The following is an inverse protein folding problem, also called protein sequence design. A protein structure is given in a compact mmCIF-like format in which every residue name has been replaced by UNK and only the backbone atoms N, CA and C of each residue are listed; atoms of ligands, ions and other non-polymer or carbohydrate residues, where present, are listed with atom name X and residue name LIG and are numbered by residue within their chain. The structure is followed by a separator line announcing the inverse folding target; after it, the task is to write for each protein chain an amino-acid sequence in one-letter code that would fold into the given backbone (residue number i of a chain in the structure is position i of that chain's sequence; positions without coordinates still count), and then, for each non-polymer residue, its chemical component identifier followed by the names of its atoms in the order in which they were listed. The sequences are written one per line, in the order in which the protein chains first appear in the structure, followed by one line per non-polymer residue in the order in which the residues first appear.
data_IF_133496333006
#
_entry.id   IF_133496333006
#
_cell.length_a   1.000
_cell.length_b   1.000
_cell.length_c   1.000
_cell.angle_alpha   90.00
_cell.angle_beta   90.00
_cell.angle_gamma   90.00
#
_symmetry.space_group_name_H-M   'P 1'
#
loop_
_entity.id
_entity.type
_entity.pdbx_description
1 polymer ?
#
# COMPACT_ATOMS: atom_id res chain seq x y z
N UNK A 1 -45.88 -18.96 -4.48
CA UNK A 1 -46.93 -20.10 -4.80
C UNK A 1 -47.45 -19.58 -5.87
N UNK A 2 -48.13 -20.35 -6.70
CA UNK A 2 -48.48 -20.40 -7.70
C UNK A 2 -48.82 -18.91 -8.78
N UNK A 3 -48.83 -19.08 -10.67
CA UNK A 3 -49.06 -20.36 -11.29
C UNK A 3 -49.29 -19.49 -12.57
N UNK A 4 -48.04 -19.48 -13.94
CA UNK A 4 -49.31 -20.20 -14.92
C UNK A 4 -50.39 -20.08 -15.52
N UNK A 5 -50.66 -19.45 -16.68
CA UNK A 5 -50.36 -19.83 -18.13
C UNK A 5 -51.00 -19.49 -19.32
N UNK A 6 -51.20 -19.45 -20.40
CA UNK A 6 -51.79 -20.04 -21.79
C UNK A 6 -52.23 -18.93 -22.11
N UNK A 7 -52.65 -18.67 -24.00
CA UNK A 7 -52.33 -19.65 -24.37
C UNK A 7 -52.62 -19.53 -25.87
N UNK A 8 -51.94 -19.50 -27.04
CA UNK A 8 -52.56 -20.36 -28.72
C UNK A 8 -52.86 -19.04 -29.90
N UNK A 9 -52.91 -18.77 -30.71
CA UNK A 9 -52.26 -19.90 -32.02
C UNK A 9 -52.57 -19.15 -33.46
N UNK A 10 -52.01 -19.54 -34.73
CA UNK A 10 -52.70 -19.89 -35.67
C UNK A 10 -51.30 -19.65 -36.81
N UNK A 11 -51.39 -20.92 -37.43
CA UNK A 11 -51.99 -21.62 -38.95
C UNK A 11 -51.30 -20.95 -40.36
N UNK A 12 -50.77 -21.27 -40.85
CA UNK A 12 -50.78 -21.51 -42.54
C UNK A 12 -49.98 -22.41 -43.10
N UNK A 13 -51.06 -23.22 -44.34
CA UNK A 13 -50.41 -24.49 -45.00
C UNK A 13 -50.43 -23.93 -46.57
N UNK A 14 -49.79 -24.46 -46.86
CA UNK A 14 -49.20 -24.46 -48.50
C UNK A 14 -48.33 -25.45 -49.27
N UNK A 15 -49.37 -26.42 -50.65
CA UNK A 15 -49.09 -27.76 -51.13
C UNK A 15 -48.58 -27.48 -52.08
N UNK A 16 -47.60 -28.02 -52.57
CA UNK A 16 -46.99 -28.20 -54.26
C UNK A 16 -46.39 -29.24 -54.71
N UNK A 17 -47.13 -29.79 -55.55
CA UNK A 17 -46.67 -31.52 -56.14
C UNK A 17 -45.88 -30.89 -57.58
N UNK A 18 -44.84 -31.59 -57.68
CA UNK A 18 -44.40 -31.88 -59.08
C UNK A 18 -43.66 -33.06 -59.53
N UNK A 19 -44.59 -33.71 -60.31
CA UNK A 19 -43.63 -35.10 -60.56
C UNK A 19 -42.45 -35.41 -62.37
N UNK A 20 -41.76 -35.78 -62.32
CA UNK A 20 -40.78 -35.39 -63.39
C UNK A 20 -40.24 -37.41 -63.15
N UNK A 21 -40.79 -38.13 -64.16
CA UNK A 21 -40.35 -39.41 -64.38
C UNK A 21 -39.40 -39.24 -65.20
N UNK A 22 -38.57 -40.62 -65.09
CA UNK A 22 -37.66 -40.99 -66.41
C UNK A 22 -35.92 -41.53 -66.09
N UNK A 23 -35.38 -42.53 -66.06
CA UNK A 23 -36.12 -43.83 -66.72
C UNK A 23 -34.75 -44.84 -67.77
N UNK A 24 -34.19 -45.49 -66.92
CA UNK A 24 -33.41 -46.89 -67.44
C UNK A 24 -31.50 -46.53 -67.42
N UNK A 25 -30.54 -47.13 -67.34
CA UNK A 25 -31.11 -48.88 -66.99
C UNK A 25 -28.91 -49.11 -67.10
N UNK A 26 -28.95 -50.55 -66.52
CA UNK A 26 -28.02 -51.67 -66.83
C UNK A 26 -26.85 -51.82 -66.13
N UNK A 27 -26.19 -52.63 -65.37
CA UNK A 27 -25.11 -53.27 -64.95
C UNK A 27 -24.20 -53.42 -64.00
N UNK A 28 -24.13 -53.75 -63.09
CA UNK A 28 -23.76 -55.45 -63.22
C UNK A 28 -22.38 -55.70 -62.26
N UNK A 29 -22.92 -56.75 -61.27
CA UNK A 29 -21.63 -57.53 -60.52
C UNK A 29 -20.19 -56.87 -59.80
N UNK A 30 -20.49 -57.29 -58.84
CA UNK A 30 -19.65 -58.63 -58.11
C UNK A 30 -18.83 -57.85 -56.38
N UNK A 31 -18.69 -58.63 -55.84
CA UNK A 31 -17.93 -58.84 -54.80
C UNK A 31 -18.35 -58.54 -53.40
N UNK A 32 -18.93 -59.21 -52.40
CA UNK A 32 -19.15 -59.48 -50.94
C UNK A 32 -17.75 -60.05 -50.25
N UNK A 33 -17.76 -59.07 -49.12
CA UNK A 33 -16.90 -59.59 -47.90
C UNK A 33 -17.48 -58.92 -46.70
N UNK A 34 -18.11 -60.07 -45.73
CA UNK A 34 -18.58 -59.87 -44.51
C UNK A 34 -17.62 -59.06 -43.74
N UNK A 35 -17.77 -57.53 -43.25
CA UNK A 35 -17.19 -57.22 -42.28
C UNK A 35 -18.27 -57.02 -40.73
N UNK A 36 -18.14 -57.61 -40.12
CA UNK A 36 -18.75 -57.58 -38.60
C UNK A 36 -19.24 -56.05 -37.86
N UNK A 37 -19.93 -56.27 -36.92
CA UNK A 37 -20.35 -54.85 -36.32
C UNK A 37 -19.85 -53.64 -36.03
N UNK A 38 -20.22 -52.59 -36.92
CA UNK A 38 -19.73 -51.44 -36.59
C UNK A 38 -19.07 -50.83 -34.90
N UNK A 39 -17.90 -51.06 -35.04
CA UNK A 39 -17.67 -50.79 -33.57
C UNK A 39 -17.53 -48.97 -33.30
N UNK A 40 -18.55 -48.74 -32.60
CA UNK A 40 -18.48 -47.89 -31.91
C UNK A 40 -17.16 -47.15 -31.46
N UNK A 41 -16.71 -46.29 -32.24
CA UNK A 41 -15.55 -45.95 -31.73
C UNK A 41 -16.06 -44.86 -30.24
N UNK A 42 -16.26 -44.27 -29.45
CA UNK A 42 -16.36 -43.85 -28.07
C UNK A 42 -15.59 -41.99 -29.17
N UNK A 43 -16.82 -41.27 -29.49
CA UNK A 43 -15.98 -39.96 -29.84
C UNK A 43 -15.22 -40.05 -28.37
N UNK A 44 -14.45 -39.37 -28.70
CA UNK A 44 -13.60 -38.29 -27.47
C UNK A 44 -14.27 -37.62 -26.77
N UNK A 45 -15.10 -37.24 -25.94
CA UNK A 45 -15.13 -36.64 -25.33
C UNK A 45 -13.83 -35.50 -24.74
N UNK A 46 -13.77 -34.74 -25.77
CA UNK A 46 -12.86 -33.74 -25.46
C UNK A 46 -13.47 -32.69 -25.17
N UNK A 47 -14.35 -32.60 -24.37
CA UNK A 47 -14.71 -31.29 -23.38
C UNK A 47 -13.17 -30.58 -23.32
N UNK A 48 -12.81 -30.16 -23.68
CA UNK A 48 -11.86 -28.74 -23.85
C UNK A 48 -12.52 -28.10 -22.94
N UNK A 49 -11.82 -28.06 -21.59
CA UNK A 49 -12.53 -26.88 -20.53
C UNK A 49 -13.04 -25.28 -20.84
N UNK A 50 -13.96 -25.27 -20.95
CA UNK A 50 -14.10 -24.05 -21.32
C UNK A 50 -13.00 -22.47 -20.73
N UNK A 51 -12.66 -21.74 -22.04
CA UNK A 51 -11.97 -20.69 -21.23
C UNK A 51 -12.36 -19.84 -20.01
N UNK A 52 -13.46 -19.53 -20.20
CA UNK A 52 -13.49 -18.89 -18.65
C UNK A 52 -13.14 -19.86 -17.45
N UNK A 53 -13.68 -20.86 -17.16
CA UNK A 53 -13.53 -21.49 -16.44
C UNK A 53 -11.98 -22.08 -16.13
N UNK A 54 -11.04 -22.15 -16.96
CA UNK A 54 -9.76 -22.19 -16.94
C UNK A 54 -8.98 -21.16 -16.23
N UNK A 55 -9.48 -19.83 -16.99
CA UNK A 55 -9.33 -18.84 -16.30
C UNK A 55 -9.83 -18.35 -14.84
N UNK A 56 -10.60 -18.65 -14.37
CA UNK A 56 -11.47 -18.62 -13.06
C UNK A 56 -10.18 -19.71 -12.04
N UNK A 57 -9.67 -20.54 -12.60
CA UNK A 57 -9.19 -21.75 -11.97
C UNK A 57 -7.77 -21.13 -11.79
N UNK A 58 -7.11 -20.97 -12.86
CA UNK A 58 -5.58 -20.38 -12.91
C UNK A 58 -5.52 -19.10 -11.85
N UNK A 59 -6.70 -18.13 -11.82
CA UNK A 59 -6.53 -17.22 -11.13
C UNK A 59 -6.92 -18.19 -9.43
N UNK A 60 -8.06 -18.76 -9.18
CA UNK A 60 -7.66 -19.28 -7.81
C UNK A 60 -6.63 -19.60 -7.52
N UNK A 61 -5.58 -20.31 -8.34
CA UNK A 61 -4.94 -21.58 -7.83
C UNK A 61 -3.61 -20.26 -7.70
N UNK A 62 -3.21 -19.23 -8.23
CA UNK A 62 -2.39 -18.20 -7.90
C UNK A 62 -2.61 -17.40 -6.77
N UNK A 63 -3.79 -17.09 -6.40
CA UNK A 63 -4.03 -16.37 -5.45
C UNK A 63 -3.79 -17.27 -4.27
N UNK A 64 -4.92 -18.57 -4.40
CA UNK A 64 -4.24 -19.41 -3.08
C UNK A 64 -2.90 -19.34 -2.67
N UNK A 65 -2.17 -19.47 -3.74
CA UNK A 65 -0.32 -19.89 -3.58
C UNK A 65 -0.06 -18.58 -3.04
N UNK A 66 -0.08 -17.66 -3.40
CA UNK A 66 -0.19 -16.35 -2.75
C UNK A 66 -0.48 -15.92 -1.48
N UNK A 67 -1.49 -16.26 -1.05
CA UNK A 67 -1.72 -15.95 0.39
C UNK A 67 -1.20 -16.99 1.10
N UNK A 68 -0.80 -18.44 0.42
CA UNK A 68 0.08 -19.65 1.96
C UNK A 68 0.86 -19.71 1.94
N UNK A 69 1.90 -19.36 0.68
CA UNK A 69 3.19 -19.91 0.64
C UNK A 69 4.14 -18.41 0.91
N UNK A 70 3.26 -17.43 -0.11
CA UNK A 70 3.98 -15.42 -0.28
C UNK A 70 3.39 -15.11 -1.72
N UNK A 71 3.55 -13.95 -1.99
CA UNK A 71 3.55 -13.56 -3.26
C UNK A 71 4.19 -14.28 -4.72
N UNK A 72 5.51 -14.42 -4.54
CA UNK A 72 6.67 -14.74 -5.46
C UNK A 72 6.16 -16.04 -5.92
N UNK A 73 5.07 -16.91 -5.11
CA UNK A 73 4.67 -18.37 -5.49
C UNK A 73 3.64 -18.54 -6.54
N UNK A 74 3.11 -17.39 -6.38
CA UNK A 74 2.19 -17.26 -7.85
C UNK A 74 2.44 -17.13 -9.11
N UNK A 75 3.82 -17.07 -9.83
CA UNK A 75 4.44 -16.72 -10.82
C UNK A 75 4.58 -18.55 -10.95
N UNK A 76 5.00 -19.69 -9.88
CA UNK A 76 5.65 -20.50 -10.18
C UNK A 76 3.95 -21.71 -10.33
N UNK A 77 2.97 -21.51 -9.75
CA UNK A 77 2.03 -22.01 -10.12
C UNK A 77 1.34 -21.86 -11.49
N UNK A 78 0.98 -20.29 -11.23
CA UNK A 78 0.63 -20.42 -12.98
C UNK A 78 1.76 -21.01 -13.96
N UNK A 79 2.87 -20.83 -13.88
CA UNK A 79 3.90 -21.62 -14.86
C UNK A 79 3.47 -23.39 -14.84
N UNK A 80 3.03 -23.70 -14.16
CA UNK A 80 2.59 -25.14 -13.70
C UNK A 80 1.26 -25.20 -14.43
N UNK A 81 0.35 -24.27 -14.48
CA UNK A 81 -0.35 -24.42 -15.18
C UNK A 81 -1.05 -24.15 -15.87
N UNK A 82 -0.39 -22.72 -17.09
CA UNK A 82 0.03 -23.21 -18.42
C UNK A 82 0.81 -24.11 -19.10
N UNK A 83 1.95 -24.85 -18.70
CA UNK A 83 2.59 -25.84 -19.40
C UNK A 83 1.47 -27.94 -19.42
N UNK A 84 0.21 -27.53 -18.43
CA UNK A 84 -0.65 -28.62 -18.51
C UNK A 84 -1.10 -29.20 -20.26
N UNK A 85 -1.59 -28.08 -21.11
CA UNK A 85 -1.64 -28.35 -22.57
C UNK A 85 -1.83 -27.27 -23.44
N UNK A 86 -2.21 -26.95 -24.86
CA UNK A 86 -1.91 -25.48 -25.34
C UNK A 86 -3.49 -24.97 -24.82
N UNK A 87 -4.98 -26.10 -24.71
CA UNK A 87 -5.63 -24.63 -24.52
C UNK A 87 -5.29 -24.06 -22.92
N UNK A 88 -5.13 -24.92 -21.82
CA UNK A 88 -4.15 -24.38 -21.03
C UNK A 88 -3.02 -23.28 -21.08
N UNK A 89 -2.53 -23.04 -21.54
CA UNK A 89 -1.28 -21.93 -22.53
C UNK A 89 -1.97 -20.24 -22.91
N UNK A 90 -2.88 -21.21 -24.12
CA UNK A 90 -3.88 -20.05 -24.37
C UNK A 90 -4.42 -19.13 -23.19
N UNK A 91 -5.10 -19.44 -22.24
CA UNK A 91 -5.34 -18.65 -21.47
C UNK A 91 -4.37 -17.52 -20.49
N UNK A 92 -2.81 -17.94 -20.64
CA UNK A 92 -1.93 -17.39 -20.37
C UNK A 92 -2.24 -15.54 -21.11
N UNK A 93 -2.54 -15.23 -22.43
CA UNK A 93 -3.50 -14.45 -23.03
C UNK A 93 -4.56 -13.39 -22.99
N UNK A 94 -5.12 -14.12 -21.95
CA UNK A 94 -6.59 -13.39 -21.37
C UNK A 94 -6.04 -11.89 -20.18
N UNK A 95 -5.98 -10.75 -20.68
CA UNK A 95 -6.02 -10.04 -20.12
C UNK A 95 -6.74 -9.73 -18.53
N UNK A 96 -7.79 -10.05 -18.87
CA UNK A 96 -8.82 -10.20 -17.37
C UNK A 96 -8.10 -10.88 -16.76
N UNK A 97 -7.59 -12.38 -17.09
CA UNK A 97 -6.68 -13.13 -15.71
C UNK A 97 -5.94 -12.19 -15.36
N UNK A 98 -4.97 -11.34 -15.96
CA UNK A 98 -4.07 -10.72 -15.46
C UNK A 98 -4.46 -9.50 -14.60
N UNK A 99 -5.60 -8.94 -15.17
CA UNK A 99 -6.06 -8.12 -14.25
C UNK A 99 -6.59 -8.70 -12.72
N UNK A 100 -7.03 -9.27 -13.10
CA UNK A 100 -7.63 -10.43 -11.89
C UNK A 100 -6.42 -11.06 -10.73
N UNK A 101 -5.60 -11.16 -11.33
CA UNK A 101 -4.01 -11.45 -10.60
C UNK A 101 -3.39 -10.38 -9.69
N UNK A 102 -3.36 -9.49 -10.69
CA UNK A 102 -2.77 -7.97 -10.58
C UNK A 102 -3.15 -7.49 -9.07
N UNK A 103 -4.21 -6.95 -9.14
CA UNK A 103 -5.34 -6.28 -8.25
C UNK A 103 -5.58 -7.47 -7.34
N UNK A 104 -5.50 -8.98 -6.95
CA UNK A 104 -6.02 -9.85 -6.16
C UNK A 104 -4.61 -9.76 -5.36
N UNK A 105 -3.37 -10.16 -5.82
CA UNK A 105 -1.83 -10.61 -5.64
C UNK A 105 -1.23 -9.43 -4.87
N UNK A 106 -1.42 -8.07 -5.89
CA UNK A 106 -0.74 -6.56 -5.75
C UNK A 106 -1.51 -5.57 -5.24
N UNK A 107 -2.52 -5.62 -5.15
CA UNK A 107 -3.60 -4.86 -4.44
C UNK A 107 -3.22 -3.46 -5.79
N UNK A 108 -3.20 -3.90 -7.43
CA UNK A 108 -2.88 -2.66 -8.47
C UNK A 108 -4.42 -2.51 -8.91
N UNK A 109 -4.77 -1.24 -8.84
CA UNK A 109 -6.36 -1.25 -9.68
C UNK A 109 -5.88 -0.05 -10.77
N UNK A 110 -4.45 0.54 -10.74
CA UNK A 110 -4.35 1.38 -12.28
C UNK A 110 -3.55 1.13 -12.56
N UNK A 111 -3.54 1.01 -14.23
CA UNK A 111 -2.67 0.07 -15.16
C UNK A 111 -1.45 1.15 -15.60
N UNK A 112 0.16 0.90 -15.27
CA UNK A 112 0.85 1.44 -15.45
C UNK A 112 1.88 1.30 -16.69
N UNK A 113 1.52 0.09 -16.97
CA UNK A 113 1.96 -0.06 -18.63
C UNK A 113 1.36 -0.76 -19.70
N UNK A 114 1.68 -1.13 -20.55
CA UNK A 114 1.01 -1.37 -21.70
C UNK A 114 -0.50 -2.49 -21.40
N UNK A 115 -0.01 -3.57 -20.91
CA UNK A 115 -0.99 -4.20 -20.45
C UNK A 115 -0.81 -5.08 -19.06
N UNK A 116 -1.79 -5.46 -18.59
CA UNK A 116 -1.99 -6.38 -17.36
C UNK A 116 -1.35 -7.20 -17.32
N UNK A 117 -0.75 -8.16 -17.91
CA UNK A 117 0.20 -8.73 -17.89
C UNK A 117 1.68 -8.76 -17.69
N UNK A 118 1.76 -7.39 -18.68
CA UNK A 118 3.61 -6.47 -18.47
C UNK A 118 3.42 -5.74 -16.95
N UNK A 119 2.58 -5.57 -16.27
CA UNK A 119 1.85 -4.67 -15.20
C UNK A 119 2.34 -6.37 -14.21
N UNK A 120 1.74 -7.31 -14.36
CA UNK A 120 1.98 -8.46 -13.46
C UNK A 120 3.52 -8.64 -12.99
N UNK A 121 4.24 -9.08 -14.41
CA UNK A 121 5.37 -9.38 -14.53
C UNK A 121 6.22 -8.16 -14.06
N UNK A 122 6.26 -7.10 -14.39
CA UNK A 122 7.09 -5.87 -13.67
C UNK A 122 6.82 -5.95 -12.23
N UNK A 123 5.49 -6.30 -11.72
CA UNK A 123 5.21 -6.08 -9.83
C UNK A 123 5.91 -7.38 -9.63
N UNK A 124 6.20 -9.01 -10.06
CA UNK A 124 6.61 -9.97 -9.43
C UNK A 124 8.20 -9.65 -9.81
N UNK A 125 8.92 -8.54 -10.94
CA UNK A 125 10.45 -8.75 -11.09
C UNK A 125 11.11 -8.05 -9.88
N UNK A 126 10.05 -6.59 -9.38
CA UNK A 126 9.70 -6.30 -8.75
C UNK A 126 10.06 -6.65 -7.35
N UNK A 127 9.91 -7.13 -6.95
CA UNK A 127 9.21 -8.19 -5.71
C UNK A 127 10.52 -9.20 -5.14
N UNK A 128 11.13 -9.30 -6.85
CA UNK A 128 12.18 -10.67 -6.92
C UNK A 128 12.94 -9.79 -6.35
N UNK A 129 13.18 -8.42 -6.93
CA UNK A 129 14.71 -7.78 -6.83
C UNK A 129 14.74 -7.30 -5.02
N UNK A 130 13.59 -7.20 -4.46
CA UNK A 130 13.02 -6.47 -3.20
C UNK A 130 13.55 -8.22 -1.85
N UNK A 131 13.61 -9.31 -2.93
CA UNK A 131 13.89 -10.33 -2.31
C UNK A 131 15.44 -10.58 -2.21
N UNK A 132 15.90 -10.45 -3.21
CA UNK A 132 17.40 -10.40 -3.98
C UNK A 132 18.21 -9.24 -3.22
N UNK A 133 17.37 -7.96 -2.71
CA UNK A 133 18.58 -7.04 -2.33
C UNK A 133 19.34 -6.29 -3.32
N UNK A 134 18.63 -6.89 -4.72
CA UNK A 134 18.75 -5.20 -5.84
C UNK A 134 17.87 -4.52 -5.92
N UNK A 135 18.98 -3.09 -5.73
CA UNK A 135 18.11 -1.96 -5.93
C UNK A 135 18.77 -1.34 -6.50
N UNK A 136 18.87 -0.27 -6.75
CA UNK A 136 20.00 1.15 -7.38
C UNK A 136 19.15 1.99 -6.52
N UNK A 137 20.72 2.85 -5.61
CA UNK A 137 20.71 3.84 -5.01
C UNK A 137 20.87 5.18 -5.92
N UNK A 138 20.03 6.09 -5.48
CA UNK A 138 20.46 7.65 -5.62
C UNK A 138 20.17 8.88 -4.26
N UNK A 139 21.27 9.14 -4.34
CA UNK A 139 21.02 10.29 -3.52
C UNK A 139 20.10 11.72 -4.03
N UNK A 140 19.22 12.00 -3.24
CA UNK A 140 18.26 13.37 -4.23
C UNK A 140 18.89 14.28 -3.49
N UNK A 141 19.19 15.58 -3.94
CA UNK A 141 19.46 16.70 -3.52
C UNK A 141 18.25 17.91 -3.58
N UNK A 142 18.05 18.44 -2.66
CA UNK A 142 17.83 20.18 -3.32
C UNK A 142 18.31 21.07 -2.85
N UNK A 143 18.04 22.33 -3.45
CA UNK A 143 19.16 23.41 -2.73
C UNK A 143 19.32 24.12 -1.64
N UNK A 144 19.92 24.26 -0.85
CA UNK A 144 20.00 24.63 0.27
C UNK A 144 19.69 26.05 0.43
N UNK A 145 19.86 26.58 -0.83
CA UNK A 145 19.19 28.41 -0.66
C UNK A 145 17.97 28.45 -0.26
N UNK A 146 16.83 26.84 -0.98
CA UNK A 146 15.47 26.85 -0.60
C UNK A 146 14.94 26.87 1.26
N UNK A 147 15.91 27.25 1.71
CA UNK A 147 15.64 27.38 3.45
C UNK A 147 15.09 28.54 3.95
N UNK A 148 14.08 28.94 4.33
CA UNK A 148 13.56 30.09 5.11
C UNK A 148 14.15 31.00 6.01
N UNK A 149 15.08 30.51 6.61
CA UNK A 149 16.17 30.81 7.61
C UNK A 149 17.66 29.50 7.70
N UNK A 150 18.22 30.31 6.34
CA UNK A 150 19.99 29.61 6.40
C UNK A 150 20.34 29.41 7.86
N UNK A 151 20.30 30.24 8.34
CA UNK A 151 20.92 30.95 9.69
C UNK A 151 20.71 29.04 11.04
N UNK A 152 19.40 28.67 10.83
CA UNK A 152 19.16 27.90 11.66
C UNK A 152 19.61 26.23 11.27
N UNK A 153 19.96 25.94 11.75
CA UNK A 153 20.76 24.19 11.65
C UNK A 153 19.87 22.78 11.47
N UNK A 154 18.96 23.49 12.33
CA UNK A 154 17.62 22.61 12.88
C UNK A 154 16.32 22.90 11.49
N UNK A 155 16.38 23.67 10.66
CA UNK A 155 15.61 23.73 9.64
C UNK A 155 15.37 22.92 8.87
N UNK A 156 16.58 22.09 8.03
CA UNK A 156 16.80 21.33 7.32
C UNK A 156 16.55 19.85 7.54
N UNK A 157 15.68 19.57 8.65
CA UNK A 157 15.80 18.39 9.72
C UNK A 157 14.22 17.91 8.89
N UNK A 158 14.48 16.65 7.86
CA UNK A 158 13.66 16.10 7.44
C UNK A 158 12.58 15.23 8.67
N UNK A 159 11.74 15.58 8.82
CA UNK A 159 10.63 15.09 9.81
C UNK A 159 9.74 13.64 9.22
N UNK A 160 9.11 13.60 8.18
CA UNK A 160 8.44 13.06 7.33
C UNK A 160 8.43 12.83 5.72
N UNK A 161 8.13 11.33 5.74
CA UNK A 161 9.00 10.96 4.27
C UNK A 161 7.21 10.71 3.57
N UNK A 162 6.66 10.58 2.22
CA UNK A 162 5.51 10.35 1.82
C UNK A 162 5.53 9.71 0.54
N UNK A 163 5.25 8.50 -0.09
CA UNK A 163 5.61 8.18 -1.07
C UNK A 163 4.07 8.01 -2.22
N UNK A 164 4.49 8.32 -3.66
CA UNK A 164 3.20 7.65 -4.01
C UNK A 164 4.03 7.27 -5.63
N UNK A 165 3.04 6.85 -6.29
CA UNK A 165 3.81 6.33 -7.64
C UNK A 165 4.62 6.80 -8.85
N UNK A 166 4.83 8.10 -8.24
CA UNK A 166 5.19 8.91 -9.35
C UNK A 166 6.00 9.83 -8.63
N UNK A 167 6.01 10.56 -6.98
CA UNK A 167 6.40 11.37 -5.73
C UNK A 167 6.67 10.61 -4.85
N UNK A 168 8.03 11.32 -4.75
CA UNK A 168 8.61 11.31 -3.08
C UNK A 168 8.07 12.69 -2.64
N UNK A 169 7.54 12.98 -1.28
CA UNK A 169 7.03 14.30 -0.49
C UNK A 169 8.14 14.35 0.49
N UNK A 170 8.92 15.39 1.09
CA UNK A 170 9.81 15.37 1.69
C UNK A 170 9.34 16.45 2.99
N UNK A 171 9.35 16.11 4.22
CA UNK A 171 8.54 17.17 5.00
C UNK A 171 9.14 17.91 6.16
N UNK A 172 9.49 18.85 6.22
CA UNK A 172 10.50 19.38 6.73
C UNK A 172 10.59 20.33 7.91
N UNK A 173 11.66 20.66 9.66
CA UNK A 173 11.16 21.41 10.47
C UNK A 173 10.79 22.71 9.73
N UNK A 174 11.18 23.50 9.27
CA UNK A 174 10.84 24.76 8.60
C UNK A 174 9.20 25.01 7.95
N UNK A 175 8.72 23.77 7.81
CA UNK A 175 7.22 23.84 7.76
C UNK A 175 7.03 23.41 6.00
N UNK A 176 8.01 23.76 5.03
CA UNK A 176 8.31 23.10 3.47
C UNK A 176 8.00 21.96 3.54
N UNK A 177 7.23 21.40 2.23
CA UNK A 177 7.24 19.84 1.51
C UNK A 177 8.33 20.03 0.27
N UNK A 178 8.86 18.97 0.39
CA UNK A 178 9.90 18.99 -1.14
C UNK A 178 9.58 18.17 -1.90
N UNK A 179 9.40 18.24 -2.82
CA UNK A 179 8.41 16.98 -3.47
C UNK A 179 9.40 16.96 -4.77
N UNK A 180 9.92 15.47 -5.02
CA UNK A 180 11.22 14.68 -6.00
C UNK A 180 9.87 13.98 -6.87
N UNK A 181 10.51 14.17 -8.30
CA UNK A 181 10.22 13.40 -9.09
C UNK A 181 10.57 11.91 -9.34
N UNK A 182 9.93 10.89 -8.73
CA UNK A 182 10.90 9.30 -8.79
C UNK A 182 10.89 8.70 -9.93
N UNK A 183 10.64 9.26 -11.35
CA UNK A 183 11.29 8.89 -12.70
C UNK A 183 12.18 9.93 -13.21
N UNK A 184 12.70 11.00 -12.62
CA UNK A 184 13.26 11.94 -13.23
C UNK A 184 14.42 12.17 -11.78
N UNK A 185 14.35 11.62 -10.95
CA UNK A 185 14.95 11.79 -9.53
C UNK A 185 15.32 13.28 -9.14
N UNK A 186 14.13 14.11 -9.95
CA UNK A 186 15.07 15.33 -9.56
C UNK A 186 13.96 16.43 -8.54
N UNK A 187 14.43 17.16 -7.57
CA UNK A 187 13.72 18.06 -7.31
C UNK A 187 12.82 18.89 -7.92
N UNK A 188 11.49 18.49 -8.15
CA UNK A 188 10.54 19.12 -8.55
C UNK A 188 9.57 20.26 -7.97
N UNK A 189 9.55 20.52 -6.63
CA UNK A 189 8.88 21.63 -6.17
C UNK A 189 9.36 21.78 -4.76
N UNK A 190 9.42 22.81 -3.94
CA UNK A 190 8.99 22.75 -2.54
C UNK A 190 7.78 24.19 -2.48
N UNK A 191 7.23 23.61 -1.60
CA UNK A 191 5.42 23.75 -1.15
C UNK A 191 5.73 24.45 0.24
N UNK A 192 5.28 25.84 0.42
CA UNK A 192 5.72 26.51 1.38
C UNK A 192 4.15 27.54 1.59
N UNK A 193 3.75 27.16 3.21
CA UNK A 193 2.39 27.56 3.63
C UNK A 193 2.84 28.82 3.90
N UNK A 194 1.71 30.09 4.01
CA UNK A 194 1.92 31.17 4.67
C UNK A 194 2.18 31.00 6.19
N UNK A 195 2.77 31.55 7.21
CA UNK A 195 2.75 31.17 8.31
C UNK A 195 2.34 32.27 9.43
N UNK A 196 1.80 32.32 10.14
CA UNK A 196 1.14 33.07 11.20
C UNK A 196 2.11 32.86 12.39
N UNK A 197 1.38 34.19 13.37
CA UNK A 197 2.10 34.17 14.96
C UNK A 197 2.50 32.53 15.68
N UNK A 198 3.74 32.48 15.83
CA UNK A 198 4.05 31.08 16.17
C UNK A 198 4.23 30.85 18.19
N UNK A 199 3.95 30.12 18.05
CA UNK A 199 4.00 29.71 19.79
C UNK A 199 5.27 29.32 19.75
N UNK A 200 5.87 28.41 18.90
CA UNK A 200 7.97 27.93 18.95
C UNK A 200 8.47 27.82 18.04
N UNK A 201 9.78 27.66 17.80
CA UNK A 201 10.45 27.65 16.71
C UNK A 201 10.06 26.45 15.67
N UNK A 202 9.35 25.32 16.33
CA UNK A 202 9.01 24.29 15.65
C UNK A 202 7.48 24.19 15.60
N UNK A 203 6.54 25.28 15.79
CA UNK A 203 5.38 25.28 15.34
C UNK A 203 4.49 24.82 13.87
N UNK A 204 5.65 25.57 12.87
CA UNK A 204 5.52 25.09 11.58
C UNK A 204 5.49 23.93 10.85
N UNK A 205 6.51 23.10 11.74
CA UNK A 205 7.21 22.13 11.34
C UNK A 205 6.05 20.97 11.12
N UNK A 206 6.41 19.80 9.63
CA UNK A 206 5.46 19.40 9.08
C UNK A 206 5.79 17.91 9.97
N UNK A 207 4.51 17.75 10.36
CA UNK A 207 3.98 16.19 11.76
C UNK A 207 3.62 15.84 10.39
N UNK A 208 2.97 15.42 9.11
CA UNK A 208 2.61 14.82 8.29
C UNK A 208 2.07 14.93 7.35
N UNK A 209 2.88 13.91 6.05
CA UNK A 209 1.74 14.10 4.60
C UNK A 209 0.83 12.85 4.08
N UNK A 210 0.10 13.80 3.17
CA UNK A 210 -0.64 12.83 2.78
C UNK A 210 -0.60 12.80 0.89
N UNK A 211 -0.14 11.73 0.14
CA UNK A 211 0.61 12.15 -1.21
C UNK A 211 -0.22 11.28 -2.25
N UNK A 212 -1.06 11.75 -3.31
CA UNK A 212 -1.39 10.80 -4.53
C UNK A 212 -0.72 11.82 -5.86
N UNK A 213 -1.11 11.11 -6.82
CA UNK A 213 -0.47 11.67 -8.07
C UNK A 213 -0.91 13.26 -8.72
N UNK A 214 -2.15 13.60 -8.06
CA UNK A 214 -2.96 14.62 -8.20
C UNK A 214 -2.40 16.19 -7.06
N UNK A 215 -3.02 15.17 -5.85
CA UNK A 215 -3.18 16.25 -4.61
C UNK A 215 -1.99 15.79 -3.36
N UNK A 216 -1.32 16.65 -2.58
CA UNK A 216 -0.50 16.70 -1.63
C UNK A 216 -1.79 17.63 -0.64
N UNK A 217 -1.39 16.75 0.70
CA UNK A 217 -2.27 17.64 1.68
C UNK A 217 -1.03 17.06 2.89
N UNK A 218 -0.47 18.08 3.77
CA UNK A 218 0.10 18.08 4.55
C UNK A 218 -0.21 18.87 5.99
N UNK A 219 0.43 18.44 7.00
CA UNK A 219 0.00 19.07 8.39
C UNK A 219 0.84 19.71 9.05
N UNK A 220 1.04 20.75 9.90
CA UNK A 220 2.13 21.41 10.52
C UNK A 220 1.79 20.54 11.84
N UNK A 221 2.55 20.80 12.95
CA UNK A 221 2.73 20.56 14.89
C UNK A 221 1.72 22.11 15.19
N UNK A 222 1.62 22.92 14.48
CA UNK A 222 0.00 23.52 15.29
C UNK A 222 -1.17 23.50 14.86
N UNK A 223 -0.95 22.88 13.88
CA UNK A 223 -2.39 22.10 13.76
C UNK A 223 -2.91 22.49 11.99
N UNK A 224 -2.35 23.49 11.44
CA UNK A 224 -2.35 23.91 10.34
C UNK A 224 -2.71 22.66 9.33
N UNK A 225 -3.49 22.24 8.30
CA UNK A 225 -3.73 21.32 7.63
C UNK A 225 -3.73 22.23 6.12
N UNK A 226 -2.81 21.78 5.45
CA UNK A 226 -2.35 22.52 3.83
C UNK A 226 -2.68 21.47 2.71
N UNK A 227 -3.43 22.13 1.52
CA UNK A 227 -3.68 21.59 0.55
C UNK A 227 -3.20 22.13 -0.29
N UNK A 228 -2.37 21.21 -2.04
CA UNK A 228 -2.24 21.73 -2.75
C UNK A 228 -2.31 20.81 -4.02
N UNK A 229 -2.29 21.42 -5.24
CA UNK A 229 -2.27 20.43 -6.30
C UNK A 229 -0.55 20.32 -7.16
N UNK A 230 -0.50 18.94 -7.10
CA UNK A 230 1.00 18.61 -7.44
C UNK A 230 1.54 19.24 -8.67
N UNK A 231 0.51 18.91 -9.95
CA UNK A 231 0.96 19.73 -11.24
C UNK A 231 0.06 21.12 -11.13
N UNK A 232 -0.15 21.93 -10.29
CA UNK A 232 0.01 23.23 -10.08
C UNK A 232 0.48 24.35 -9.63
N UNK A 233 1.12 24.75 -10.40
CA UNK A 233 1.70 25.71 -9.55
C UNK A 233 1.45 26.96 -8.38
N UNK A 234 -0.01 26.90 -8.25
CA UNK A 234 -0.68 27.86 -6.83
C UNK A 234 -0.19 27.26 -5.56
N UNK A 235 0.10 28.60 -4.65
CA UNK A 235 0.74 28.00 -3.26
C UNK A 235 -0.28 27.06 -2.26
N UNK A 236 0.03 26.25 -1.50
CA UNK A 236 -0.95 25.63 -0.81
C UNK A 236 -1.83 26.67 -0.25
N UNK A 237 -2.93 26.04 -0.11
CA UNK A 237 -4.29 26.73 0.27
C UNK A 237 -4.63 26.03 2.09
N UNK A 238 -4.74 27.09 2.71
CA UNK A 238 -4.99 26.56 4.07
C UNK A 238 -6.29 25.55 4.42
N UNK A 239 -6.35 24.46 4.61
CA UNK A 239 -7.78 23.69 4.70
C UNK A 239 -8.21 23.84 5.88
N UNK A 240 -7.33 24.31 7.04
CA UNK A 240 -7.73 24.14 8.22
C UNK A 240 -6.93 25.01 8.98
N UNK A 241 -7.64 25.64 9.85
CA UNK A 241 -6.93 26.19 10.68
C UNK A 241 -6.59 26.00 12.36
N UNK A 242 -5.16 25.36 12.66
CA UNK A 242 -4.79 25.03 14.09
C UNK A 242 -5.25 25.87 14.94
N UNK A 243 -5.60 25.12 16.47
CA UNK A 243 -6.05 25.68 17.17
C UNK A 243 -5.37 24.71 18.82
N UNK A 244 -3.96 25.67 18.32
CA UNK A 244 -3.00 24.82 19.27
C UNK A 244 -3.59 24.34 21.06
N UNK A 245 -3.76 26.48 21.35
CA UNK A 245 -3.99 26.48 22.86
C UNK A 245 -5.53 25.69 23.51
N UNK A 246 -6.30 25.06 21.93
CA UNK A 246 -7.46 24.19 22.37
C UNK A 246 -7.07 22.42 22.03
N UNK A 247 -6.23 22.50 21.45
CA UNK A 247 -6.66 21.46 20.58
C UNK A 247 -4.75 20.35 21.32
N UNK A 248 -3.67 21.58 21.26
CA UNK A 248 -2.50 21.08 22.07
C UNK A 248 -1.47 21.05 20.63
N UNK A 249 -0.46 20.09 20.34
CA UNK A 249 0.75 19.51 19.46
C UNK A 249 0.13 18.79 18.32
N UNK A 250 -0.17 19.16 17.13
CA UNK A 250 -0.70 17.43 16.39
C UNK A 250 1.05 17.27 16.02
N UNK A 251 1.30 16.17 17.17
CA UNK A 251 1.94 15.59 16.39
C UNK A 251 2.05 14.20 15.37
N UNK A 252 1.52 13.56 15.01
CA UNK A 252 1.36 13.07 13.70
C UNK A 252 0.14 13.71 12.71
N UNK A 253 0.35 13.11 11.98
CA UNK A 253 -0.84 13.37 10.54
C UNK A 253 -0.44 12.29 9.35
N UNK A 254 -2.14 11.89 9.05
CA UNK A 254 -1.89 11.20 8.20
C UNK A 254 -3.34 10.61 7.19
N UNK A 255 -3.35 9.95 6.14
CA UNK A 255 -4.82 9.59 5.49
C UNK A 255 -4.45 8.51 4.52
N UNK A 256 -5.78 8.09 4.23
CA UNK A 256 -5.87 6.94 3.51
C UNK A 256 -7.46 7.37 2.57
N UNK A 257 -7.01 7.43 1.49
CA UNK A 257 -8.96 7.79 0.54
C UNK A 257 -9.40 8.85 0.98
N UNK A 258 -10.74 9.00 1.60
CA UNK A 258 -11.63 9.66 2.03
C UNK A 258 -11.25 10.52 3.62
N UNK A 259 -10.20 9.54 4.49
CA UNK A 259 -9.81 9.48 5.74
C UNK A 259 -8.65 10.91 5.98
N UNK A 260 -8.39 11.99 6.47
CA UNK A 260 -7.22 12.18 7.24
C UNK A 260 -7.75 12.32 8.88
N UNK A 261 -6.74 12.06 9.07
CA UNK A 261 -6.60 11.62 10.77
C UNK A 261 -5.42 12.13 11.24
N UNK A 262 -5.51 13.01 12.43
CA UNK A 262 -4.24 13.51 13.50
C UNK A 262 -4.41 13.16 14.80
N UNK A 263 -3.06 12.93 14.88
CA UNK A 263 -2.89 12.53 16.58
C UNK A 263 -2.32 13.85 17.18
N UNK A 264 -3.03 14.11 18.36
CA UNK A 264 -3.26 15.84 19.26
C UNK A 264 -2.30 15.35 20.39
N UNK A 265 -1.32 16.04 21.04
CA UNK A 265 -0.68 15.71 22.48
C UNK A 265 -0.69 17.42 23.07
N UNK A 266 -1.49 17.28 24.51
CA UNK A 266 -1.20 18.47 24.93
C UNK A 266 -2.51 18.83 25.23
N UNK A 267 -3.67 18.47 25.19
CA UNK A 267 -5.11 18.29 25.85
C UNK A 267 -5.50 16.85 26.26
N UNK A 268 -6.04 16.66 27.35
CA UNK A 268 -6.48 15.11 27.80
C UNK A 268 -7.75 15.10 26.88
N UNK A 269 -7.83 13.63 26.34
CA UNK A 269 -8.94 13.20 25.60
C UNK A 269 -9.76 13.82 24.58
N UNK A 270 -8.67 14.57 23.77
CA UNK A 270 -8.41 14.81 22.67
C UNK A 270 -7.57 14.61 21.18
N UNK A 271 -6.97 13.50 21.81
CA UNK A 271 -6.12 12.70 21.43
C UNK A 271 -6.05 12.53 19.85
N UNK A 272 -7.48 11.99 19.14
CA UNK A 272 -7.86 12.23 17.73
C UNK A 272 -8.89 13.05 17.33
N UNK A 273 -8.21 13.78 15.75
CA UNK A 273 -9.26 14.09 15.15
C UNK A 273 -9.41 13.65 13.62
N UNK A 274 -10.29 13.27 12.87
CA UNK A 274 -10.67 12.45 11.71
C UNK A 274 -11.47 13.91 11.06
N UNK A 275 -11.26 13.44 9.62
CA UNK A 275 -11.74 14.79 8.78
C UNK A 275 -12.17 13.50 7.37
N UNK A 276 -13.43 14.66 7.45
CA UNK A 276 -13.30 13.53 5.55
C UNK A 276 -12.59 14.27 4.63
N UNK A 277 -11.83 13.86 4.18
CA UNK A 277 -10.55 14.27 3.09
C UNK A 277 -11.01 15.00 1.78
N UNK A 278 -12.61 14.83 1.08
CA UNK A 278 -13.39 15.09 0.33
C UNK A 278 -13.95 16.47 0.35
N UNK A 279 -14.69 17.09 1.87
CA UNK A 279 -15.15 18.20 2.12
C UNK A 279 -14.49 19.03 3.04
N UNK A 280 -13.38 18.38 3.46
CA UNK A 280 -12.53 18.68 4.69
C UNK A 280 -13.23 19.22 6.37
N UNK A 281 -14.57 19.00 6.57
CA UNK A 281 -15.49 18.57 7.89
C UNK A 281 -14.98 18.02 8.84
N UNK A 282 -14.92 17.98 9.52
CA UNK A 282 -14.10 17.11 10.61
C UNK A 282 -15.79 16.31 11.64
N UNK A 283 -15.08 15.09 11.29
CA UNK A 283 -16.59 14.07 11.56
C UNK A 283 -16.14 13.51 12.99
N UNK A 284 -14.69 13.79 13.44
CA UNK A 284 -14.86 12.94 15.15
C UNK A 284 -13.58 13.37 15.76
N UNK A 285 -13.70 13.78 16.86
CA UNK A 285 -12.67 14.80 18.23
C UNK A 285 -13.15 13.35 19.50
N UNK A 286 -11.42 13.37 19.80
CA UNK A 286 -11.91 12.32 21.20
C UNK A 286 -10.77 11.41 21.47
N UNK A 287 -10.62 10.48 22.48
CA UNK A 287 -9.80 9.59 22.74
C UNK A 287 -8.81 10.28 23.48
N UNK A 288 -7.94 9.67 24.82
CA UNK A 288 -7.29 9.32 25.75
C UNK A 288 -5.44 8.98 25.52
N UNK A 289 -5.10 8.39 24.51
CA UNK A 289 -3.95 8.01 23.78
C UNK A 289 -2.93 8.67 24.03
N UNK A 290 -2.93 10.00 23.89
CA UNK A 290 -1.92 10.96 24.06
C UNK A 290 -2.03 11.76 25.41
N UNK A 291 -2.51 11.31 26.51
CA UNK A 291 -3.01 12.39 27.87
C UNK A 291 -1.76 11.98 28.44
N UNK A 292 -0.96 10.74 28.58
CA UNK A 292 0.34 10.73 29.62
C UNK A 292 1.14 11.69 28.74
N UNK A 293 0.88 11.70 27.90
CA UNK A 293 2.66 12.53 27.27
C UNK A 293 2.08 13.83 26.61
N UNK A 294 0.87 14.76 27.25
CA UNK A 294 0.55 15.96 26.91
C UNK A 294 1.37 17.07 26.98
N UNK A 295 2.07 17.33 28.46
CA UNK A 295 3.73 17.90 28.38
C UNK A 295 4.43 17.91 27.18
N UNK A 296 4.54 16.80 26.67
CA UNK A 296 5.83 16.35 25.84
C UNK A 296 5.37 17.10 24.57
N UNK A 297 4.30 16.48 24.00
CA UNK A 297 3.45 17.62 23.13
C UNK A 297 3.66 18.79 22.98
N UNK A 298 3.19 19.63 24.14
CA UNK A 298 4.06 21.00 24.66
C UNK A 298 5.37 21.25 23.94
N UNK A 299 6.47 20.53 24.35
CA UNK A 299 7.75 20.70 24.20
C UNK A 299 7.71 20.45 22.45
N UNK A 300 7.32 19.44 21.65
CA UNK A 300 7.41 19.40 20.41
C UNK A 300 7.59 20.74 19.81
N UNK A 301 6.86 21.84 20.12
CA UNK A 301 6.40 23.23 19.07
C UNK A 301 7.91 23.94 19.75
N UNK A 302 8.51 23.90 20.79
CA UNK A 302 9.87 24.35 21.41
C UNK A 302 11.32 23.84 20.76
N UNK A 303 11.38 22.49 20.67
CA UNK A 303 12.08 21.30 21.19
C UNK A 303 12.06 20.38 20.04
N UNK A 304 13.39 20.12 19.88
CA UNK A 304 13.30 19.04 19.27
C UNK A 304 13.31 17.62 19.50
N UNK A 305 12.01 16.92 19.57
CA UNK A 305 11.73 15.93 20.72
C UNK A 305 11.42 14.10 19.22
N UNK A 306 11.78 13.40 20.05
CA UNK A 306 11.48 12.10 19.98
C UNK A 306 10.22 12.21 19.11
N UNK A 307 9.51 10.95 19.09
CA UNK A 307 8.32 10.73 18.13
C UNK A 307 7.24 10.98 19.89
N UNK A 308 6.58 11.16 19.90
CA UNK A 308 5.19 11.34 20.96
C UNK A 308 4.37 10.21 20.69
N UNK A 309 4.03 10.23 19.79
CA UNK A 309 3.13 9.16 19.20
C UNK A 309 3.50 9.13 17.65
N UNK A 310 2.35 8.46 17.10
CA UNK A 310 2.19 7.77 15.64
C UNK A 310 1.06 7.27 15.56
N UNK A 311 0.15 7.72 14.25
CA UNK A 311 -1.25 7.07 13.58
C UNK A 311 -0.79 6.79 12.03
N UNK A 312 -1.56 5.98 11.87
CA UNK A 312 -1.40 5.22 10.53
C UNK A 312 -2.80 4.47 10.70
N UNK A 313 -3.79 5.21 8.88
CA UNK A 313 -5.25 4.11 8.42
C UNK A 313 -4.50 3.00 7.92
N UNK A 314 -5.34 2.21 8.31
CA UNK A 314 -5.56 0.64 7.22
C UNK A 314 -6.12 0.80 5.80
N UNK A 315 -5.87 0.11 4.96
CA UNK A 315 -6.72 -0.60 3.62
C UNK A 315 -8.39 -0.68 4.13
N UNK A 316 -8.93 -1.43 5.32
CA UNK A 316 -9.85 -1.07 6.09
C UNK A 316 -10.61 -0.96 6.73
N UNK A 317 -10.23 0.76 6.38
CA UNK A 317 -10.89 2.34 7.23
C UNK A 317 -10.40 2.06 8.66
N UNK A 318 -9.75 1.29 9.55
CA UNK A 318 -9.21 1.31 10.75
C UNK A 318 -8.00 2.22 10.90
N UNK A 319 -7.82 2.73 12.21
CA UNK A 319 -6.50 4.06 12.78
C UNK A 319 -5.64 2.76 13.37
N UNK A 320 -4.97 2.68 13.32
CA UNK A 320 -3.81 2.34 14.07
C UNK A 320 -2.76 3.25 15.15
N UNK A 321 -2.93 3.55 15.78
CA UNK A 321 -1.77 4.79 16.36
C UNK A 321 -1.30 3.79 18.18
N UNK A 322 -0.18 4.61 18.36
CA UNK A 322 0.62 4.24 19.43
C UNK A 322 1.28 5.36 19.93
N UNK A 323 1.64 5.15 21.15
CA UNK A 323 2.69 6.23 22.00
C UNK A 323 3.63 5.43 22.43
N UNK A 324 4.47 5.72 23.15
CA UNK A 324 5.69 5.01 24.06
C UNK A 324 4.90 4.13 25.16
N UNK A 325 4.20 4.43 25.61
CA UNK A 325 3.22 3.71 26.65
C UNK A 325 1.63 3.00 26.34
N UNK A 326 0.91 3.36 25.02
CA UNK A 326 -0.54 2.89 24.98
C UNK A 326 -0.57 2.32 23.01
N UNK A 327 -1.12 1.25 22.54
CA UNK A 327 -1.53 1.23 21.08
C UNK A 327 -3.17 1.32 21.23
N UNK A 328 -3.57 1.65 20.28
CA UNK A 328 -5.35 1.43 20.14
C UNK A 328 -5.76 1.62 18.76
N UNK A 329 -6.56 0.53 18.64
CA UNK A 329 -7.06 0.24 17.19
C UNK A 329 -8.58 0.85 17.13
N UNK A 330 -8.85 1.52 16.28
CA UNK A 330 -10.69 2.02 16.41
C UNK A 330 -11.16 2.07 14.46
N UNK A 331 -12.24 1.82 14.50
CA UNK A 331 -12.92 1.84 13.39
C UNK A 331 -13.07 3.22 12.31
N UNK A 332 -13.22 3.56 11.76
CA UNK A 332 -13.53 4.99 10.66
C UNK A 332 -14.50 5.03 10.03
N UNK A 333 -15.14 3.45 10.45
CA UNK A 333 -16.53 3.32 9.36
C UNK A 333 -17.78 3.60 10.80
N UNK A 334 -17.42 3.44 12.17
CA UNK A 334 -17.85 3.44 13.15
C UNK A 334 -17.18 3.89 14.56
N UNK A 335 -17.14 5.94 14.31
CA UNK A 335 -16.42 6.40 14.55
C UNK A 335 -16.53 6.56 16.37
N UNK A 336 -15.82 6.60 17.27
CA UNK A 336 -15.80 6.15 18.47
C UNK A 336 -16.02 4.99 18.80
N UNK A 337 -15.82 4.46 17.70
CA UNK A 337 -15.40 2.42 18.77
C UNK A 337 -14.05 1.94 18.76
N UNK A 338 -13.43 1.96 19.85
CA UNK A 338 -12.99 1.26 19.96
C UNK A 338 -12.27 -0.55 19.56
N UNK A 339 -11.81 -0.80 18.35
CA UNK A 339 -11.43 -2.28 18.43
C UNK A 339 -10.49 -2.98 19.46
N UNK A 340 -9.93 -2.63 20.18
CA UNK A 340 -8.17 -2.83 20.63
C UNK A 340 -7.89 -1.58 21.62
N UNK A 341 -7.42 -1.77 22.42
CA UNK A 341 -6.68 -1.45 23.45
C UNK A 341 -5.50 -2.01 23.88
N UNK A 342 -4.12 -1.49 23.95
CA UNK A 342 -3.09 -2.46 24.57
C UNK A 342 -2.28 -1.42 25.05
N UNK A 343 -1.59 -1.79 26.38
CA UNK A 343 -1.18 -1.13 27.47
C UNK A 343 0.53 -1.96 27.46
N UNK A 344 1.57 -0.63 27.10
CA UNK A 344 2.80 -1.34 26.89
C UNK A 344 3.84 -0.90 28.46
N UNK A 345 3.33 0.35 29.06
CA UNK A 345 3.98 0.37 30.72
C UNK A 345 4.63 -0.59 31.10
N UNK A 346 4.31 -1.72 31.04
CA UNK A 346 5.16 -2.99 31.78
C UNK A 346 5.95 -3.38 30.73
N UNK A 347 6.41 -3.10 29.26
CA UNK A 347 7.40 -3.66 28.35
C UNK A 347 7.98 -3.36 27.90
N UNK A 348 8.55 -2.02 28.78
CA UNK A 348 9.69 -0.94 28.44
C UNK A 348 9.37 0.08 27.30
N UNK A 349 8.20 0.02 27.38
CA UNK A 349 7.05 0.91 26.23
C UNK A 349 7.59 0.42 24.62
N UNK A 350 6.64 1.22 23.65
CA UNK A 350 6.93 1.43 22.28
C UNK A 350 8.10 1.60 21.93
N UNK A 351 8.84 1.59 21.29
CA UNK A 351 9.33 2.58 19.62
C UNK A 351 8.71 3.03 18.68
N UNK A 352 7.83 4.14 19.16
CA UNK A 352 7.22 4.66 18.03
C UNK A 352 7.57 4.93 16.89
N UNK A 353 9.03 5.58 16.88
CA UNK A 353 9.74 5.57 15.24
C UNK A 353 9.82 3.92 14.84
N UNK A 354 9.29 3.77 15.29
CA UNK A 354 9.56 1.97 14.10
C UNK A 354 8.23 1.21 14.25
N UNK A 355 7.02 2.23 14.56
CA UNK A 355 5.75 2.07 14.00
C UNK A 355 5.29 2.12 12.35
N UNK A 356 4.76 1.16 12.17
CA UNK A 356 4.12 1.56 10.59
C UNK A 356 2.89 0.26 10.12
N UNK A 357 2.35 0.90 8.85
CA UNK A 357 1.40 0.06 8.85
C UNK A 357 1.17 -0.02 6.93
N UNK A 358 0.98 -1.63 6.52
CA UNK A 358 0.66 -1.75 5.31
C UNK A 358 -0.82 -2.77 5.02
N UNK A 359 -1.22 -1.97 4.59
CA UNK A 359 -2.89 -2.75 4.45
C UNK A 359 -3.33 -2.88 5.57
N UNK A 360 -3.26 -4.22 5.73
CA UNK A 360 -4.22 -4.89 7.11
C UNK A 360 -3.56 -5.09 8.62
N UNK A 361 -1.87 -4.61 8.43
CA UNK A 361 -1.32 -5.43 9.37
C UNK A 361 -0.04 -4.29 10.00
N UNK A 362 -0.18 -3.67 11.19
CA UNK A 362 0.89 -3.03 11.73
C UNK A 362 2.11 -3.61 11.90
N UNK A 363 3.34 -2.77 12.21
CA UNK A 363 4.61 -3.59 12.76
C UNK A 363 4.54 -2.52 14.12
N UNK A 364 5.26 -3.37 14.74
CA UNK A 364 5.11 -2.53 16.26
C UNK A 364 6.95 -3.41 16.78
N UNK A 365 7.40 -2.34 17.68
CA UNK A 365 8.75 -3.06 18.25
C UNK A 365 8.71 -2.45 19.75
N UNK A 366 9.56 -3.26 20.54
CA UNK A 366 9.48 -2.61 21.94
C UNK A 366 10.83 -2.20 22.37
N UNK A 367 11.02 -1.59 24.02
CA UNK A 367 12.46 -1.15 23.32
C UNK A 367 13.53 -2.18 24.33
N UNK A 368 12.87 -3.57 24.51
CA UNK A 368 13.54 -4.74 24.24
C UNK A 368 14.11 -5.26 23.17
N UNK A 369 13.66 -4.53 21.82
CA UNK A 369 14.21 -5.04 20.33
C UNK A 369 13.17 -6.47 19.56
N UNK A 370 12.21 -6.65 20.87
CA UNK A 370 11.19 -7.16 20.27
C UNK A 370 10.16 -6.80 19.26
N UNK A 371 10.40 -6.35 18.01
CA UNK A 371 9.55 -6.17 16.77
C UNK A 371 8.45 -7.72 16.35
N UNK A 372 6.73 -7.01 15.90
CA UNK A 372 5.88 -8.13 15.69
C UNK A 372 5.29 -7.46 14.79
N UNK A 373 4.84 -8.07 13.62
CA UNK A 373 3.92 -7.58 12.29
C UNK A 373 2.29 -8.50 13.02
N UNK A 374 1.22 -7.63 13.06
CA UNK A 374 0.39 -7.97 13.42
C UNK A 374 -0.73 -7.65 12.32
N UNK A 375 -1.77 -8.37 12.84
CA UNK A 375 -2.86 -7.61 11.99
C UNK A 375 -4.04 -6.62 13.06
N UNK A 376 -4.69 -5.43 11.97
CA UNK A 376 -4.78 -4.82 12.13
C UNK A 376 -6.40 -5.14 12.84
N UNK A 377 -7.00 -5.73 12.65
CA UNK A 377 -8.51 -6.47 12.88
C UNK A 377 -8.72 -7.10 13.87
N UNK A 378 -7.62 -8.31 14.43
CA UNK A 378 -7.68 -9.36 15.05
C UNK A 378 -6.61 -9.02 16.10
N UNK A 379 -5.53 -8.06 15.87
CA UNK A 379 -4.28 -8.49 16.72
C UNK A 379 -3.69 -9.33 16.54
N UNK A 380 -3.88 -10.75 15.83
CA UNK A 380 -2.70 -11.77 15.81
C UNK A 380 -1.77 -11.26 15.47
N UNK A 381 -0.63 -11.90 16.05
CA UNK A 381 0.80 -12.24 15.52
C UNK A 381 0.81 -12.60 14.07
N UNK A 382 1.44 -12.29 13.19
CA UNK A 382 1.95 -12.43 12.07
C UNK A 382 3.13 -13.50 12.03
N UNK A 383 4.14 -12.21 12.37
CA UNK A 383 5.44 -12.93 12.57
C UNK A 383 6.24 -11.90 13.94
N UNK A 384 6.87 -12.54 14.33
CA UNK A 384 7.87 -11.65 14.96
C UNK A 384 9.56 -11.98 15.07
N UNK A 385 10.50 -11.05 15.05
CA UNK A 385 11.89 -10.86 14.96
C UNK A 385 12.40 -9.95 16.49
N UNK A 386 13.90 -10.25 16.32
CA UNK A 386 14.37 -8.81 17.11
C UNK A 386 15.45 -7.89 16.12
N UNK A 387 15.19 -6.56 16.70
CA UNK A 387 15.64 -5.43 16.22
C UNK A 387 17.03 -5.42 17.30
N UNK A 388 18.42 -4.89 16.42
CA UNK A 388 19.36 -4.69 17.41
C UNK A 388 20.52 -3.55 16.60
N UNK A 389 20.71 -2.68 17.22
CA UNK A 389 20.45 -2.26 18.90
C UNK A 389 18.84 -1.97 18.66
N UNK A 390 18.32 -2.22 19.82
CA UNK A 390 17.13 -1.37 20.10
C UNK A 390 16.59 0.40 20.27
N UNK A 391 17.52 0.80 20.40
CA UNK A 391 17.25 2.22 20.23
C UNK A 391 17.28 3.43 19.16
N UNK A 392 17.07 3.99 19.30
CA UNK A 392 16.88 4.88 17.96
C UNK A 392 16.41 4.36 16.59
N UNK A 393 15.70 3.38 16.78
CA UNK A 393 14.76 2.50 15.85
C UNK A 393 13.83 3.11 15.18
N UNK A 394 14.38 3.40 13.59
CA UNK A 394 13.26 3.57 12.44
C UNK A 394 12.83 2.67 12.40
N UNK A 395 11.46 2.22 11.24
CA UNK A 395 10.82 1.37 10.86
C UNK A 395 9.80 2.04 10.24
N UNK A 396 9.63 1.08 9.07
CA UNK A 396 8.18 0.81 7.78
C UNK A 396 8.08 -0.67 7.38
N UNK A 397 7.21 -0.59 7.03
CA UNK A 397 6.69 -1.77 6.48
C UNK A 397 6.18 -1.38 4.51
N UNK A 398 6.38 -2.49 4.21
CA UNK A 398 5.47 -2.40 2.58
C UNK A 398 4.67 -3.93 2.88
N UNK A 399 3.89 -4.92 1.80
CA UNK A 399 2.70 -5.73 1.46
C UNK A 399 3.62 -7.09 1.67
N UNK A 400 5.15 -6.94 2.17
CA UNK A 400 5.95 -7.94 2.26
C UNK A 400 7.25 -8.42 2.96
N UNK A 401 7.58 -7.02 3.38
CA UNK A 401 9.03 -6.99 3.87
C UNK A 401 8.55 -5.69 5.30
N UNK A 402 9.27 -6.01 6.17
CA UNK A 402 9.77 -5.27 7.07
C UNK A 402 10.75 -4.34 6.94
N UNK A 403 11.05 -3.02 7.14
CA UNK A 403 12.57 -2.42 7.45
C UNK A 403 12.52 -1.65 8.24
N UNK A 404 14.03 -2.10 9.26
CA UNK A 404 14.59 -1.78 10.25
C UNK A 404 15.67 -0.27 10.05
N UNK A 405 15.59 0.83 10.37
CA UNK A 405 16.73 0.98 10.37
C UNK A 405 17.27 1.74 11.90
N UNK A 406 18.31 1.30 12.18
CA UNK A 406 19.43 1.32 13.66
C UNK A 406 20.95 1.87 13.46
N UNK A 407 21.71 2.39 14.05
CA UNK A 407 22.79 3.02 13.81
C UNK A 407 23.30 2.96 12.62
N UNK A 408 22.08 3.94 11.67
CA UNK A 408 22.31 4.23 10.11
C UNK A 408 22.22 3.13 9.12
N UNK A 409 21.97 1.73 9.32
CA UNK A 409 22.29 0.60 9.06
C UNK A 409 20.55 -0.01 8.85
N UNK A 410 19.98 0.70 7.84
CA UNK A 410 18.68 -0.59 7.00
C UNK A 410 18.64 -1.83 7.17
N UNK A 411 17.48 -2.70 7.71
CA UNK A 411 17.57 -4.28 7.38
C UNK A 411 15.91 -4.66 7.11
N UNK A 412 16.26 -5.54 6.26
CA UNK A 412 15.46 -6.40 5.56
C UNK A 412 14.95 -7.19 6.42
N UNK A 413 13.25 -7.06 6.39
CA UNK A 413 13.08 -9.21 7.51
C UNK A 413 11.76 -9.30 5.84
N UNK A 414 12.12 -10.47 5.79
CA UNK A 414 10.80 -11.43 5.00
C UNK A 414 9.44 -12.01 5.96
N UNK A 415 7.68 -10.82 5.70
CA UNK A 415 6.80 -11.46 6.35
C UNK A 415 5.88 -11.84 5.97
N UNK A 416 5.73 -12.24 4.63
CA UNK A 416 4.81 -12.97 4.05
C UNK A 416 4.59 -14.48 3.73
N UNK A 417 5.61 -14.95 4.73
CA UNK A 417 5.09 -16.56 5.51
C UNK A 417 5.31 -16.41 6.74
N UNK A 418 3.61 -17.08 7.12
CA UNK A 418 3.34 -17.07 8.37
C UNK A 418 4.32 -17.85 9.06
N UNK A 419 4.55 -17.24 10.38
CA UNK A 419 5.58 -18.35 11.16
C UNK A 419 7.07 -18.38 10.67
N UNK A 420 7.47 -18.02 10.11
CA UNK A 420 8.60 -18.21 9.30
C UNK A 420 9.50 -16.47 8.76
N UNK A 421 10.31 -16.13 9.80
CA UNK A 421 10.91 -15.09 9.88
C UNK A 421 12.04 -15.06 9.20
N UNK A 422 12.33 -14.71 8.17
CA UNK A 422 14.02 -14.64 7.81
C UNK A 422 14.51 -12.84 7.34
N UNK A 423 15.55 -12.90 8.30
CA UNK A 423 16.55 -11.57 7.87
C UNK A 423 16.85 -11.54 6.17
N UNK A 424 16.69 -10.90 5.44
CA UNK A 424 17.07 -11.26 4.20
C UNK A 424 18.95 -10.49 3.73
N UNK A 425 18.58 -9.11 4.06
CA UNK A 425 19.96 -8.31 4.44
C UNK A 425 19.52 -6.97 4.68
N UNK A 426 20.95 -6.10 4.74
CA UNK A 426 21.14 -4.74 5.37
C UNK A 426 21.56 -4.38 3.79
N UNK A 427 21.27 -2.97 3.62
CA UNK A 427 21.65 -1.79 2.63
C UNK A 427 23.19 -1.75 2.88
N UNK A 428 23.56 -1.53 1.55
CA UNK A 428 24.95 -1.47 1.93
C UNK A 428 25.67 0.29 2.08
N UNK A 429 25.07 1.25 2.26
CA UNK A 429 25.16 2.26 2.33
C UNK A 429 24.47 2.55 3.87
N UNK A 430 25.94 3.08 4.53
CA UNK A 430 25.99 3.77 5.59
C UNK A 430 25.30 4.98 6.08
N UNK A 431 23.70 5.27 6.35
CA UNK A 431 23.28 6.79 6.73
C UNK A 431 23.95 7.17 7.90
N UNK A 432 24.04 8.18 7.93
CA UNK A 432 24.01 8.92 9.44
C UNK A 432 22.90 8.71 10.12
N UNK A 433 22.33 10.22 11.09
CA UNK A 433 21.44 9.71 11.75
C UNK A 433 19.98 9.68 10.65
N UNK A 434 19.44 8.66 10.73
CA UNK A 434 17.85 8.94 10.22
C UNK A 434 17.22 9.61 10.70
N UNK A 435 16.47 10.27 10.10
CA UNK A 435 14.65 11.15 11.09
C UNK A 435 13.78 10.72 10.57
N UNK A 436 13.89 10.11 9.07
CA UNK A 436 12.42 9.71 8.48
C UNK A 436 12.87 8.46 7.74
N UNK A 437 11.79 7.63 7.48
CA UNK A 437 12.16 6.14 6.85
C UNK A 437 11.13 6.12 5.81
N UNK A 438 10.46 5.68 5.04
CA UNK A 438 9.33 4.96 4.03
C UNK A 438 9.80 4.05 2.84
N UNK A 439 8.70 3.53 2.70
CA UNK A 439 8.45 1.99 1.99
C UNK A 439 7.42 1.88 1.47
N UNK A 440 7.56 1.78 -0.17
CA UNK A 440 6.46 0.84 -0.86
C UNK A 440 6.73 -0.18 -1.42
N UNK A 441 5.72 -0.45 -2.63
CA UNK A 441 6.36 -1.70 -3.33
C UNK A 441 7.52 -1.37 -4.56
N UNK A 442 8.12 -0.48 -4.61
CA UNK A 442 9.28 -0.21 -5.56
C UNK A 442 10.08 -0.08 -4.80
N UNK A 443 9.93 1.20 -3.87
CA UNK A 443 11.03 2.39 -3.84
C UNK A 443 10.84 1.77 -2.12
N UNK A 444 12.12 2.71 -1.31
CA UNK A 444 12.68 2.94 -0.02
C UNK A 444 13.17 3.93 0.04
N UNK A 445 12.48 4.81 0.75
CA UNK A 445 13.07 6.67 1.28
C UNK A 445 13.96 6.92 2.84
N UNK A 446 14.78 7.08 2.96
CA UNK A 446 15.02 7.34 4.22
C UNK A 446 15.89 9.26 3.97
N UNK A 447 15.83 9.51 4.90
CA UNK A 447 16.01 10.64 5.31
C UNK A 447 17.16 10.97 6.27
N UNK A 448 18.20 11.81 5.79
CA UNK A 448 19.34 11.37 6.92
C UNK A 448 20.03 13.29 7.59
N UNK A 449 20.68 13.08 8.87
CA UNK A 449 20.54 14.52 8.66
C UNK A 449 21.74 15.51 8.38
N UNK A 450 21.97 15.02 7.08
CA UNK A 450 23.31 15.54 5.85
C UNK A 450 22.91 15.94 5.08
N UNK A 451 21.00 16.28 5.29
CA UNK A 451 20.30 17.14 3.89
C UNK A 451 19.98 16.15 2.86
N UNK A 452 20.52 15.01 3.01
CA UNK A 452 20.77 13.85 1.91
C UNK A 452 19.40 13.03 1.94
N UNK A 453 18.52 12.86 1.12
CA UNK A 453 17.82 11.75 1.22
C UNK A 453 17.72 10.82 0.04
N UNK A 454 18.22 9.85 0.45
CA UNK A 454 18.58 8.94 -0.01
C UNK A 454 17.03 7.71 -0.83
N UNK A 455 17.47 7.26 -1.88
CA UNK A 455 16.75 6.59 -2.75
C UNK A 455 16.56 4.67 -3.04
N UNK A 456 16.22 4.35 -2.58
CA UNK A 456 16.34 2.97 -3.20
C UNK A 456 15.05 2.70 -4.16
N UNK A 457 15.38 2.31 -5.74
CA UNK A 457 14.60 1.83 -6.66
C UNK A 457 14.92 0.41 -6.79
N UNK A 458 13.87 -0.45 -6.98
CA UNK A 458 13.75 -2.01 -7.01
C UNK A 458 13.24 -2.34 -8.29
N UNK A 459 12.50 -1.31 -8.74
CA UNK A 459 11.63 -1.68 -10.09
C UNK A 459 12.59 -2.11 -11.10
N UNK A 460 11.91 -3.45 -11.71
CA UNK A 460 12.30 -4.31 -12.81
C UNK A 460 12.91 -3.41 -13.92
N UNK A 461 13.53 -3.69 -14.76
CA UNK A 461 13.55 -3.35 -16.19
C UNK A 461 12.79 -4.26 -16.89
N UNK A 462 11.84 -3.35 -17.70
CA UNK A 462 11.19 -4.02 -19.09
C UNK A 462 12.19 -4.44 -20.08
N UNK A 463 12.73 -5.38 -19.91
CA UNK A 463 13.35 -5.62 -21.46
C UNK A 463 12.09 -6.05 -22.56
#
# INVERSE_FOLDING_TARGET
MSSSSSSSSSNGSGSGNGNGSGGGNYGGRRGGEYEGPSRSRPRAINEVWPEPFLEALAAQVALDASRLVGRLVAAQALANVFQVCTTWRAVSRSDPLWHRLTRGIWGRTNLLHDTWREEYIYRHQTAQNFRSGRAVHFALHFDPADVDDPTNPDSLICRCLALSDRYLACGFADGAVRLFDLTTRLHARTFRPQHHDRLGRFSRAVSGIIITAARLVFATLDGDIHVAAVNNNANPRRARLGEVLSDGALVDFTGRGRWWVGLYAGLPGRAFRVWDGITEEPLFEGGSLTDPEAVMGWHTLTELTEFVGRVRVTSQESVVACTSSRLVVFDLRNLGVILREEDFTNRRGILVGSFDVCNEAYVIADGRGNASVRRADTSEEVCGFTVRPPRGVLGCMNGGYVLTCAGGVIRVWQIEQPGRQEYLYSFGERLGEVNALVADERHVAAASGDTNIHLWDFGAQLE
#
